data_IF_213929660345
#
_entry.id   IF_213929660345
#
_cell.length_a   1.000
_cell.length_b   1.000
_cell.length_c   1.000
_cell.angle_alpha   90.00
_cell.angle_beta   90.00
_cell.angle_gamma   90.00
#
_symmetry.space_group_name_H-M   'P 1'
#
loop_
_entity.id
_entity.type
_entity.pdbx_description
1 polymer ?
#
# COMPACT_ATOMS: atom_id res chain seq x y z
N UNK A 1 2.03 16.51 -0.63
CA UNK A 1 3.33 17.58 0.41
C UNK A 1 3.03 18.39 -0.82
N UNK A 2 2.54 19.58 0.35
CA UNK A 2 3.04 20.94 -0.18
C UNK A 2 4.40 21.08 -0.86
N UNK A 3 4.56 21.67 -1.05
CA UNK A 3 5.69 23.02 -1.47
C UNK A 3 6.10 24.14 0.05
N UNK A 4 6.65 23.47 0.51
CA UNK A 4 7.06 24.51 2.03
C UNK A 4 8.35 26.08 1.35
N UNK A 5 8.52 25.89 0.16
CA UNK A 5 9.69 26.62 -0.28
C UNK A 5 9.57 27.31 -1.35
N UNK A 6 10.09 28.58 -1.21
CA UNK A 6 9.57 29.46 -2.81
C UNK A 6 10.34 28.85 -3.69
N UNK A 7 9.52 28.75 -5.17
CA UNK A 7 10.23 27.85 -6.12
C UNK A 7 11.50 28.57 -6.48
N UNK A 8 12.33 28.04 -6.96
CA UNK A 8 13.69 28.19 -7.93
C UNK A 8 13.27 29.25 -9.21
N UNK A 9 14.01 30.45 -9.01
CA UNK A 9 13.73 31.61 -10.15
C UNK A 9 12.88 32.79 -9.56
N UNK A 10 12.18 32.72 -8.52
CA UNK A 10 12.32 34.13 -7.90
C UNK A 10 12.57 34.54 -6.36
N UNK A 11 12.67 35.89 -6.00
CA UNK A 11 12.62 36.03 -4.82
C UNK A 11 11.79 36.71 -4.44
N UNK A 12 11.84 37.21 -2.98
CA UNK A 12 11.15 38.06 -2.29
C UNK A 12 11.47 39.46 -2.43
N UNK A 13 10.88 40.51 -2.08
CA UNK A 13 11.46 41.98 -2.60
C UNK A 13 10.33 42.74 -2.01
N UNK A 14 10.45 43.36 -1.24
CA UNK A 14 9.28 44.25 -0.02
C UNK A 14 7.78 43.68 0.20
N UNK A 15 8.21 42.63 0.32
CA UNK A 15 6.26 41.32 0.05
C UNK A 15 5.68 41.20 -1.08
N UNK A 16 6.57 41.41 -2.02
CA UNK A 16 6.10 41.15 -3.48
C UNK A 16 6.96 39.95 -4.43
N UNK A 17 6.30 38.59 -5.09
CA UNK A 17 7.10 38.02 -5.44
C UNK A 17 7.70 38.86 -6.71
N UNK A 18 8.94 38.66 -7.06
CA UNK A 18 9.91 38.90 -8.23
C UNK A 18 11.01 38.32 -8.96
N UNK A 19 11.15 38.58 -10.30
CA UNK A 19 11.88 37.16 -10.66
C UNK A 19 13.30 37.44 -10.34
N UNK A 20 14.17 36.13 -9.82
CA UNK A 20 15.39 36.43 -9.32
C UNK A 20 15.95 35.44 -11.38
N UNK A 21 16.78 36.41 -11.58
CA UNK A 21 16.80 36.56 -13.32
C UNK A 21 18.67 35.39 -13.87
N UNK A 22 18.97 35.08 -12.26
CA UNK A 22 19.86 33.75 -12.65
C UNK A 22 19.31 32.85 -12.19
N UNK A 23 18.22 32.50 -11.06
CA UNK A 23 17.72 31.38 -11.18
C UNK A 23 16.71 31.06 -12.24
N UNK A 24 16.66 32.09 -12.58
CA UNK A 24 15.01 32.66 -13.60
C UNK A 24 15.67 31.28 -15.27
N UNK A 25 17.13 31.94 -15.45
CA UNK A 25 17.14 31.25 -16.34
C UNK A 25 17.93 29.64 -16.14
N UNK A 26 18.24 29.13 -15.04
CA UNK A 26 18.30 27.88 -14.98
C UNK A 26 17.35 26.98 -15.37
N UNK A 27 15.99 27.76 -14.54
CA UNK A 27 14.39 27.11 -15.08
C UNK A 27 14.42 27.46 -16.28
N UNK A 28 14.64 28.59 -17.00
CA UNK A 28 13.94 28.05 -18.82
C UNK A 28 15.12 27.16 -18.95
N UNK A 29 16.22 27.41 -18.61
CA UNK A 29 17.49 26.03 -19.61
C UNK A 29 16.51 24.35 -19.07
N UNK A 30 16.35 24.55 -17.96
CA UNK A 30 15.81 23.13 -17.67
C UNK A 30 14.48 23.01 -18.82
N UNK A 31 13.33 23.74 -19.18
CA UNK A 31 12.49 23.55 -19.91
C UNK A 31 13.10 22.84 -21.04
N UNK A 32 14.12 24.27 -21.95
CA UNK A 32 14.49 23.60 -23.17
C UNK A 32 15.15 22.45 -23.41
N UNK A 33 16.22 22.22 -22.49
CA UNK A 33 17.24 20.95 -22.65
C UNK A 33 15.80 19.59 -22.55
N UNK A 34 14.69 19.71 -21.86
CA UNK A 34 13.68 18.42 -21.60
C UNK A 34 13.17 18.79 -22.89
N UNK A 35 12.91 19.77 -23.40
CA UNK A 35 11.90 19.50 -25.02
C UNK A 35 12.39 19.07 -25.89
N UNK A 36 14.13 19.65 -25.92
CA UNK A 36 15.35 19.36 -26.95
C UNK A 36 15.64 17.66 -26.78
N UNK A 37 14.94 17.06 -25.96
CA UNK A 37 15.27 15.43 -25.60
C UNK A 37 16.45 15.22 -24.44
N UNK A 38 16.98 15.75 -23.48
CA UNK A 38 17.61 15.23 -22.80
C UNK A 38 17.13 14.69 -21.87
N UNK A 39 17.31 13.55 -21.07
CA UNK A 39 16.67 13.25 -19.89
C UNK A 39 17.00 13.47 -18.72
N UNK A 40 15.78 13.75 -17.99
CA UNK A 40 15.65 14.61 -16.07
C UNK A 40 16.91 14.24 -15.04
N UNK A 41 17.53 12.86 -15.78
CA UNK A 41 18.76 12.53 -14.75
C UNK A 41 20.39 13.23 -15.62
N UNK A 42 20.38 12.83 -17.43
CA UNK A 42 21.22 14.01 -17.80
C UNK A 42 21.19 15.43 -17.57
N UNK A 43 20.40 16.01 -17.52
CA UNK A 43 19.74 17.67 -17.25
C UNK A 43 20.50 17.84 -15.53
N UNK A 44 20.15 16.99 -14.61
CA UNK A 44 20.75 16.99 -13.28
C UNK A 44 21.97 16.41 -13.03
N UNK A 45 23.05 15.88 -14.01
CA UNK A 45 24.05 15.53 -13.67
C UNK A 45 24.38 16.26 -14.97
N UNK A 46 24.42 17.37 -15.98
CA UNK A 46 25.15 18.47 -16.14
C UNK A 46 24.59 19.60 -15.18
N UNK A 47 23.54 19.67 -14.81
CA UNK A 47 23.58 20.88 -13.57
C UNK A 47 24.21 20.85 -12.01
N UNK A 48 24.90 19.43 -11.88
CA UNK A 48 25.55 19.01 -10.45
C UNK A 48 26.89 19.70 -10.91
N UNK A 49 27.23 18.75 -11.81
CA UNK A 49 28.81 19.15 -13.03
C UNK A 49 29.30 20.72 -13.08
N UNK A 50 28.16 21.47 -13.71
CA UNK A 50 28.75 23.24 -13.57
C UNK A 50 28.58 23.37 -12.56
N UNK A 51 28.45 22.92 -11.46
CA UNK A 51 28.22 23.88 -9.90
C UNK A 51 26.94 24.33 -10.00
N UNK A 52 25.62 24.69 -10.67
CA UNK A 52 24.76 25.04 -10.37
C UNK A 52 24.63 25.05 -8.97
N UNK A 53 23.60 25.62 -8.28
CA UNK A 53 23.19 26.05 -7.01
C UNK A 53 21.64 25.62 -7.51
N UNK A 54 21.08 24.82 -6.03
CA UNK A 54 19.71 24.50 -6.25
C UNK A 54 19.24 25.25 -5.34
N UNK A 55 17.65 25.61 -4.95
CA UNK A 55 16.97 26.20 -4.09
C UNK A 55 17.53 26.14 -2.64
N UNK A 56 18.56 24.96 -2.17
CA UNK A 56 19.05 24.71 -0.77
C UNK A 56 20.19 25.74 -1.06
N UNK A 57 21.19 25.92 -2.03
CA UNK A 57 22.27 26.65 -1.83
C UNK A 57 23.21 25.56 -2.31
N UNK A 58 22.74 24.39 -2.19
CA UNK A 58 24.02 23.24 -2.76
C UNK A 58 23.94 22.69 -4.34
N UNK A 59 24.78 22.65 -4.86
CA UNK A 59 25.02 21.92 -6.09
C UNK A 59 24.37 20.70 -6.50
N UNK A 60 23.70 20.20 -5.63
CA UNK A 60 23.00 18.80 -5.96
C UNK A 60 22.02 18.16 -6.06
N UNK A 61 21.82 18.24 -7.78
CA UNK A 61 20.97 17.76 -8.28
C UNK A 61 20.34 16.16 -8.65
N UNK A 62 19.13 16.03 -8.57
CA UNK A 62 18.36 15.01 -9.05
C UNK A 62 17.69 15.08 -10.08
N UNK A 63 17.11 13.92 -10.42
CA UNK A 63 16.34 14.03 -11.13
C UNK A 63 15.08 14.18 -10.99
N UNK A 64 14.32 13.98 -9.35
CA UNK A 64 13.30 14.74 -8.93
C UNK A 64 13.30 15.73 -8.63
N UNK A 65 14.39 16.68 -8.52
CA UNK A 65 14.64 18.12 -8.41
C UNK A 65 14.18 18.72 -9.73
N UNK A 66 15.12 18.52 -10.96
CA UNK A 66 14.21 18.41 -12.23
C UNK A 66 13.05 18.31 -12.49
N UNK A 67 12.44 16.89 -12.05
CA UNK A 67 10.97 16.74 -12.00
C UNK A 67 9.89 17.26 -11.59
N UNK A 68 10.14 18.02 -10.66
CA UNK A 68 9.31 19.01 -10.08
C UNK A 68 8.96 20.57 -10.16
N UNK A 69 10.25 20.91 -10.41
CA UNK A 69 10.28 22.14 -11.42
C UNK A 69 9.60 22.18 -12.76
N UNK A 70 9.64 21.28 -13.66
CA UNK A 70 8.94 20.79 -14.96
C UNK A 70 7.27 20.45 -14.35
N UNK A 71 6.86 20.31 -13.35
CA UNK A 71 5.54 19.73 -12.91
C UNK A 71 4.98 21.10 -12.35
N UNK A 72 5.73 22.25 -11.88
CA UNK A 72 5.08 23.32 -10.77
C UNK A 72 4.84 24.71 -11.77
N UNK A 73 3.11 24.51 -11.67
CA UNK A 73 2.41 24.97 -12.19
C UNK A 73 2.59 26.80 -11.80
N UNK A 74 3.14 27.02 -11.12
CA UNK A 74 3.29 28.51 -10.50
C UNK A 74 4.67 29.30 -11.63
N UNK A 75 5.21 28.34 -12.37
CA UNK A 75 5.95 29.08 -13.60
C UNK A 75 5.29 29.31 -14.88
N UNK A 76 4.49 29.12 -14.78
CA UNK A 76 3.29 29.67 -16.20
C UNK A 76 2.72 31.21 -15.49
N UNK A 77 2.65 31.33 -14.20
CA UNK A 77 2.18 32.47 -13.81
C UNK A 77 0.64 32.53 -13.07
N UNK A 78 0.73 33.23 -11.87
CA UNK A 78 -0.54 33.44 -11.27
C UNK A 78 -0.99 34.65 -11.00
N UNK A 79 -2.18 35.24 -9.86
CA UNK A 79 -1.73 36.21 -9.08
C UNK A 79 -0.97 36.65 -8.05
N UNK A 80 0.26 35.93 -7.90
CA UNK A 80 1.24 35.23 -6.69
C UNK A 80 2.29 35.84 -7.68
N UNK A 81 2.71 35.02 -8.40
CA UNK A 81 3.65 34.50 -9.11
C UNK A 81 4.04 35.55 -10.72
N UNK A 82 4.90 35.99 -10.69
CA UNK A 82 5.07 36.40 -12.28
C UNK A 82 5.43 35.64 -12.96
N UNK A 83 4.66 35.67 -14.46
CA UNK A 83 5.18 34.10 -15.59
C UNK A 83 6.96 34.17 -15.88
N UNK A 84 7.20 33.08 -15.53
CA UNK A 84 8.47 32.97 -15.97
C UNK A 84 8.92 32.00 -17.49
N UNK A 85 7.83 31.26 -17.11
CA UNK A 85 7.60 29.89 -18.46
C UNK A 85 6.87 30.32 -19.23
N UNK A 86 6.53 30.37 -20.66
CA UNK A 86 5.37 30.53 -21.15
C UNK A 86 4.85 29.19 -21.10
N UNK A 87 2.70 29.47 -21.27
CA UNK A 87 2.03 28.33 -21.21
C UNK A 87 2.32 27.60 -22.31
N UNK A 88 2.37 27.48 -23.40
CA UNK A 88 2.99 26.43 -24.67
C UNK A 88 4.37 26.05 -24.13
N UNK A 89 5.05 26.53 -23.64
CA UNK A 89 6.52 25.52 -23.31
C UNK A 89 6.50 24.96 -22.67
N UNK A 90 5.70 24.66 -20.94
CA UNK A 90 4.91 24.41 -20.09
C UNK A 90 4.26 23.19 -20.59
N UNK A 91 3.34 23.48 -21.29
CA UNK A 91 2.12 22.18 -22.14
C UNK A 91 2.93 21.17 -22.84
N UNK A 92 4.04 21.64 -23.62
CA UNK A 92 5.18 20.80 -24.21
C UNK A 92 5.95 19.84 -23.60
N UNK A 93 6.41 20.37 -22.08
CA UNK A 93 7.37 19.72 -21.38
C UNK A 93 6.09 18.63 -20.76
N UNK A 94 4.96 19.06 -20.19
CA UNK A 94 4.19 17.83 -20.42
C UNK A 94 3.76 17.02 -21.13
N UNK A 95 3.42 17.34 -21.81
CA UNK A 95 3.05 16.24 -23.36
C UNK A 95 4.39 15.15 -23.52
N UNK A 96 5.94 15.61 -23.40
CA UNK A 96 6.47 14.87 -23.48
C UNK A 96 6.83 14.00 -22.08
N UNK A 97 6.33 14.77 -21.16
CA UNK A 97 6.51 13.94 -19.47
C UNK A 97 5.21 13.05 -20.12
N UNK A 98 4.13 12.99 -20.68
CA UNK A 98 2.77 12.02 -20.82
C UNK A 98 3.59 10.90 -21.78
N UNK A 99 3.98 11.20 -22.94
CA UNK A 99 4.49 10.77 -24.02
C UNK A 99 5.70 9.49 -23.05
N UNK A 100 6.38 10.06 -22.29
CA UNK A 100 7.47 9.05 -21.72
C UNK A 100 7.01 8.20 -20.75
N UNK A 101 6.06 8.61 -19.97
CA UNK A 101 5.25 7.85 -19.47
C UNK A 101 4.46 6.54 -19.78
N UNK A 102 3.86 7.01 -20.74
CA UNK A 102 3.49 5.75 -21.73
C UNK A 102 4.22 4.97 -21.94
N UNK A 103 5.58 5.64 -22.75
CA UNK A 103 6.68 4.71 -23.20
C UNK A 103 7.32 3.90 -22.28
N UNK A 104 7.97 4.17 -20.83
CA UNK A 104 7.85 3.32 -19.81
C UNK A 104 6.97 2.47 -19.47
N UNK A 105 5.57 2.73 -19.25
CA UNK A 105 4.61 2.20 -18.43
C UNK A 105 4.40 3.14 -17.28
N UNK A 106 5.40 3.97 -16.94
CA UNK A 106 5.29 4.78 -15.51
C UNK A 106 4.31 5.69 -15.73
N UNK A 107 2.98 5.29 -16.72
CA UNK A 107 1.75 6.23 -15.94
C UNK A 107 1.68 5.60 -14.56
N UNK A 108 0.91 6.27 -13.52
CA UNK A 108 0.26 5.73 -12.67
C UNK A 108 -0.68 4.05 -13.35
N UNK A 109 -0.18 3.36 -13.66
CA UNK A 109 -0.97 2.66 -14.96
C UNK A 109 -0.85 0.51 -14.60
N UNK A 110 -2.41 0.21 -15.34
CA UNK A 110 -2.71 -0.89 -14.48
C UNK A 110 -1.20 -2.12 -14.76
N UNK A 111 -0.44 -1.77 -15.16
CA UNK A 111 0.84 -2.69 -14.89
C UNK A 111 1.04 -3.34 -13.49
N UNK A 112 0.68 -1.80 -12.31
CA UNK A 112 0.91 -2.25 -10.72
C UNK A 112 -0.16 -2.88 -10.53
N UNK A 113 -1.40 -3.56 -11.32
CA UNK A 113 -2.01 -4.40 -11.50
C UNK A 113 -2.84 -5.46 -11.73
N UNK A 114 -1.49 -5.84 -13.00
CA UNK A 114 -1.31 -7.06 -13.76
C UNK A 114 -0.50 -7.84 -12.93
N UNK A 115 0.39 -7.27 -11.97
CA UNK A 115 1.52 -7.87 -10.71
C UNK A 115 1.23 -7.94 -9.85
N UNK A 116 -0.66 -7.66 -9.45
CA UNK A 116 -1.30 -7.28 -7.84
C UNK A 116 -1.29 -8.35 -7.53
N UNK A 117 -0.33 -9.81 -6.89
CA UNK A 117 -0.86 -10.84 -6.36
C UNK A 117 -2.16 -11.01 -5.84
N UNK A 118 -2.75 -11.72 -6.13
CA UNK A 118 -4.11 -12.10 -5.55
C UNK A 118 -4.12 -12.13 -4.46
N UNK A 119 -3.10 -11.90 -3.30
CA UNK A 119 -2.75 -12.14 -2.06
C UNK A 119 -2.63 -10.87 -1.33
N UNK A 120 -2.65 -9.84 -2.49
CA UNK A 120 -2.76 -7.98 -2.04
C UNK A 120 -4.68 -8.14 -1.16
N UNK A 121 -4.01 -7.23 -0.16
CA UNK A 121 -5.28 -6.73 0.47
C UNK A 121 -6.38 -7.75 0.97
N UNK A 122 -6.07 -9.01 0.72
CA UNK A 122 -6.86 -10.27 0.94
C UNK A 122 -6.21 -10.81 2.43
N UNK A 123 -5.11 -10.63 2.99
CA UNK A 123 -4.42 -11.00 4.20
C UNK A 123 -4.14 -9.54 5.50
N UNK A 124 -4.76 -10.56 6.27
CA UNK A 124 -5.19 -9.54 7.46
C UNK A 124 -4.17 -10.49 8.69
N UNK A 125 -3.70 -9.36 9.48
CA UNK A 125 -3.27 -9.78 10.95
C UNK A 125 -4.43 -9.39 11.64
N UNK A 126 -5.19 -10.79 12.67
CA UNK A 126 -5.56 -11.02 13.42
C UNK A 126 -5.83 -9.94 14.87
N UNK A 127 -4.36 -9.80 15.11
CA UNK A 127 -3.80 -9.09 16.58
C UNK A 127 -4.05 -7.57 16.52
N UNK A 128 -3.94 -7.00 14.83
CA UNK A 128 -3.48 -5.55 15.07
C UNK A 128 -4.50 -5.18 13.56
N UNK A 129 -5.38 -5.89 12.80
CA UNK A 129 -6.37 -5.84 11.78
C UNK A 129 -5.45 -5.27 10.22
N UNK A 130 -4.23 -4.47 10.37
CA UNK A 130 -3.67 -4.39 9.62
C UNK A 130 -3.57 -5.59 8.31
N UNK A 131 -3.38 -5.12 7.01
CA UNK A 131 -2.59 -6.13 5.71
C UNK A 131 -1.85 -6.38 6.06
N UNK A 132 -1.69 -7.46 5.28
CA UNK A 132 0.00 -8.03 4.81
C UNK A 132 0.61 -7.72 3.74
N UNK A 133 1.83 -6.91 3.15
CA UNK A 133 2.78 -6.17 1.97
C UNK A 133 3.66 -7.42 1.86
N UNK A 134 3.83 -7.50 0.51
CA UNK A 134 5.07 -8.08 -0.26
C UNK A 134 6.33 -7.18 0.14
N UNK A 135 7.35 -7.70 0.19
CA UNK A 135 8.65 -7.41 0.91
C UNK A 135 9.52 -8.06 -0.19
N UNK A 136 10.30 -7.62 -0.85
CA UNK A 136 11.96 -8.18 -1.52
C UNK A 136 12.55 -8.09 -0.77
N UNK A 137 13.15 -9.07 -0.41
CA UNK A 137 14.72 -9.33 0.12
C UNK A 137 15.51 -9.75 -0.61
N UNK A 138 16.91 -9.14 -0.55
CA UNK A 138 17.96 -9.19 -0.80
C UNK A 138 17.67 -8.76 -2.54
N UNK A 139 17.35 -7.53 -2.67
CA UNK A 139 16.51 -7.20 -4.35
C UNK A 139 17.90 -7.15 -5.13
N UNK A 140 17.82 -7.69 -6.33
CA UNK A 140 18.99 -8.09 -7.74
C UNK A 140 20.32 -8.72 -6.54
N UNK A 141 20.19 -9.61 -6.01
CA UNK A 141 20.58 -10.66 -5.76
C UNK A 141 20.29 -11.94 -5.84
N UNK A 142 21.56 -13.12 -6.22
CA UNK A 142 21.04 -14.58 -5.99
C UNK A 142 19.87 -15.06 -5.16
N UNK A 143 20.17 -14.20 -4.21
CA UNK A 143 19.32 -15.02 -2.97
C UNK A 143 18.08 -13.78 -2.85
N UNK A 144 17.32 -13.35 -3.95
CA UNK A 144 16.22 -12.63 -3.71
C UNK A 144 14.95 -13.60 -3.47
N UNK A 145 14.25 -12.66 -2.42
CA UNK A 145 12.98 -13.94 -1.63
C UNK A 145 11.85 -13.31 -1.78
N UNK A 146 10.78 -13.27 -1.76
CA UNK A 146 9.88 -12.52 -1.64
C UNK A 146 9.10 -13.03 -0.41
N UNK A 147 8.93 -12.34 0.49
CA UNK A 147 8.30 -12.62 1.65
C UNK A 147 7.26 -11.55 2.23
N UNK A 148 5.83 -12.43 2.41
CA UNK A 148 4.54 -11.37 2.93
C UNK A 148 4.53 -11.69 4.56
N UNK A 149 4.61 -10.16 5.15
CA UNK A 149 4.30 -9.85 6.21
C UNK A 149 3.33 -8.90 6.93
N UNK A 150 3.00 -8.98 8.12
CA UNK A 150 2.16 -7.74 8.24
C UNK A 150 3.00 -6.85 8.10
N UNK A 151 2.00 -6.02 8.04
CA UNK A 151 2.84 -4.48 7.68
C UNK A 151 3.16 -3.79 9.15
N UNK A 152 2.62 -4.09 10.22
CA UNK A 152 2.91 -3.57 11.53
C UNK A 152 3.51 -4.53 11.99
N UNK A 153 4.08 -5.24 11.52
CA UNK A 153 5.56 -6.26 12.09
C UNK A 153 6.65 -5.22 12.07
N UNK A 154 7.03 -4.51 11.88
CA UNK A 154 8.23 -3.50 12.68
C UNK A 154 7.57 -2.16 12.09
N UNK A 155 7.84 -1.36 13.20
CA UNK A 155 7.13 0.26 13.38
C UNK A 155 8.36 0.85 14.21
N UNK A 156 9.02 1.85 13.65
CA UNK A 156 9.56 2.93 14.58
C UNK A 156 11.12 1.94 15.04
N UNK A 157 11.34 0.92 13.85
CA UNK A 157 12.54 0.28 14.24
C UNK A 157 12.30 -0.65 15.39
N UNK A 158 10.90 -1.41 15.73
CA UNK A 158 10.14 -2.01 16.79
C UNK A 158 9.98 -2.79 16.50
N UNK A 159 9.43 -4.47 16.58
CA UNK A 159 9.00 -5.38 16.22
C UNK A 159 7.45 -5.49 17.22
N UNK A 160 6.36 -5.22 16.28
CA UNK A 160 4.90 -5.28 16.99
C UNK A 160 4.47 -6.43 16.86
N UNK A 161 4.19 -7.07 15.74
CA UNK A 161 3.66 -8.08 14.97
C UNK A 161 4.70 -9.12 15.15
N UNK A 162 4.35 -10.57 15.84
CA UNK A 162 4.93 -11.52 15.13
C UNK A 162 4.46 -12.55 14.58
N UNK A 163 3.69 -12.46 13.67
CA UNK A 163 2.74 -13.25 13.43
C UNK A 163 3.54 -13.82 11.83
N UNK A 164 3.34 -14.97 11.50
CA UNK A 164 3.66 -16.18 10.56
C UNK A 164 4.16 -15.17 9.63
N UNK A 165 5.12 -15.38 8.37
CA UNK A 165 5.69 -14.50 7.29
C UNK A 165 5.36 -15.37 6.48
N UNK A 166 5.02 -15.19 4.96
CA UNK A 166 4.97 -16.36 3.89
C UNK A 166 5.72 -16.30 2.86
N UNK A 167 5.84 -17.23 2.27
CA UNK A 167 6.10 -17.19 0.67
C UNK A 167 4.78 -17.11 -0.24
N UNK A 168 4.87 -17.10 -1.21
CA UNK A 168 3.88 -17.26 -2.27
C UNK A 168 3.02 -18.65 -2.25
N UNK A 169 4.39 -19.76 -2.13
CA UNK A 169 3.70 -20.69 -2.58
C UNK A 169 2.65 -21.55 -1.31
N UNK A 170 3.55 -21.15 -0.05
CA UNK A 170 2.94 -21.10 0.86
C UNK A 170 1.48 -20.91 0.94
N UNK A 171 1.20 -19.64 0.88
CA UNK A 171 -0.32 -18.77 0.81
C UNK A 171 -0.43 -19.67 0.02
N UNK A 172 -0.86 -19.99 -1.68
CA UNK A 172 -1.36 -21.21 -2.60
C UNK A 172 -1.29 -22.26 -2.06
N UNK A 173 -0.81 -23.05 -1.00
CA UNK A 173 -1.10 -24.68 -0.17
C UNK A 173 -2.21 -24.15 0.82
N UNK A 174 -2.20 -23.26 1.49
CA UNK A 174 -3.03 -22.78 2.39
C UNK A 174 -4.78 -22.78 1.69
N UNK A 175 -4.70 -22.03 0.72
CA UNK A 175 -6.26 -21.46 -0.49
C UNK A 175 -6.53 -23.28 -0.69
N UNK A 176 -5.23 -23.99 -1.25
CA UNK A 176 -5.74 -25.08 -1.57
C UNK A 176 -6.41 -26.11 -0.40
N UNK A 177 -5.34 -26.06 0.82
CA UNK A 177 -5.96 -26.75 1.78
C UNK A 177 -7.48 -26.59 2.38
N UNK A 178 -7.66 -25.21 2.49
CA UNK A 178 -8.51 -24.82 2.73
C UNK A 178 -10.31 -24.91 1.88
N UNK A 179 -9.87 -24.67 0.80
CA UNK A 179 -11.03 -25.33 -0.13
C UNK A 179 -11.41 -26.68 -0.15
N UNK A 180 -9.96 -27.26 -0.55
CA UNK A 180 -10.23 -28.76 -0.23
C UNK A 180 -10.87 -29.52 0.84
N UNK A 181 -10.79 -28.72 1.94
CA UNK A 181 -12.16 -29.25 3.32
C UNK A 181 -12.88 -28.33 3.54
N UNK A 182 -13.56 -27.24 2.79
CA UNK A 182 -14.79 -26.68 2.35
C UNK A 182 -15.37 -27.86 1.15
N UNK A 183 -14.91 -28.42 0.24
CA UNK A 183 -15.41 -29.50 -0.51
C UNK A 183 -15.63 -30.79 0.17
N UNK A 184 -15.15 -31.03 1.25
CA UNK A 184 -15.24 -32.23 1.83
C UNK A 184 -16.60 -32.18 2.92
N UNK A 185 -17.29 -30.86 3.01
CA UNK A 185 -18.31 -30.34 3.79
C UNK A 185 -18.83 -29.55 3.60
N UNK A 186 -19.43 -30.23 2.14
CA UNK A 186 -20.73 -29.60 1.29
C UNK A 186 -21.47 -28.95 1.77
N UNK A 187 -22.70 -29.44 3.05
CA UNK A 187 -23.18 -28.57 3.88
C UNK A 187 -22.74 -27.03 3.92
N UNK A 188 -21.42 -26.90 4.25
CA UNK A 188 -21.34 -25.46 4.33
C UNK A 188 -21.22 -24.61 3.37
N UNK A 189 -21.58 -25.17 2.12
CA UNK A 189 -21.19 -24.54 0.58
C UNK A 189 -22.44 -23.62 0.98
N UNK A 190 -23.62 -24.75 1.15
CA UNK A 190 -25.09 -23.92 0.77
C UNK A 190 -25.41 -23.35 2.33
N UNK A 191 -24.30 -23.37 3.11
CA UNK A 191 -25.18 -22.71 4.69
C UNK A 191 -24.99 -20.75 4.31
N UNK A 192 -26.51 -20.61 4.45
CA UNK A 192 -26.57 -19.11 4.24
C UNK A 192 -26.97 -18.75 5.85
N UNK A 193 -25.34 -17.62 5.99
CA UNK A 193 -26.01 -16.95 7.49
C UNK A 193 -27.15 -16.35 7.83
N UNK A 194 -27.88 -16.49 8.90
CA UNK A 194 -29.10 -15.50 9.21
C UNK A 194 -28.47 -13.88 8.98
N UNK A 195 -29.42 -12.74 8.34
CA UNK A 195 -28.96 -11.78 8.39
C UNK A 195 -29.29 -11.11 9.78
N UNK A 196 -28.14 -10.40 10.41
CA UNK A 196 -28.10 -9.67 11.56
C UNK A 196 -28.76 -8.75 11.19
N UNK A 197 -29.93 -8.19 11.64
CA UNK A 197 -30.62 -7.64 12.03
C UNK A 197 -30.07 -5.90 11.94
N UNK A 198 -30.44 -4.53 10.93
CA UNK A 198 -29.74 -3.41 10.95
C UNK A 198 -29.49 -2.75 12.77
N UNK A 199 -28.88 -2.24 13.07
CA UNK A 199 -28.27 -1.92 14.11
C UNK A 199 -29.36 -0.72 14.33
N UNK A 200 -30.20 -1.05 15.88
CA UNK A 200 -31.25 -0.24 15.55
C UNK A 200 -30.53 1.44 16.57
N UNK A 201 -30.42 2.38 15.97
CA UNK A 201 -29.90 3.29 17.04
C UNK A 201 -30.98 4.32 17.66
N UNK A 202 -30.52 5.13 18.81
CA UNK A 202 -31.71 5.09 19.63
C UNK A 202 -32.75 6.78 18.83
N UNK A 203 -31.83 6.97 18.06
CA UNK A 203 -32.59 7.68 17.12
C UNK A 203 -33.30 7.49 16.51
N UNK A 204 -33.19 6.22 15.54
CA UNK A 204 -34.55 5.11 14.81
C UNK A 204 -35.44 5.17 15.03
N UNK A 205 -35.24 4.65 16.69
CA UNK A 205 -36.55 4.24 17.42
C UNK A 205 -37.32 5.38 17.72
N UNK A 206 -36.84 6.53 18.08
CA UNK A 206 -37.70 7.77 18.26
C UNK A 206 -38.39 8.61 17.46
N UNK A 207 -37.81 8.19 15.61
CA UNK A 207 -38.24 8.43 14.88
C UNK A 207 -39.23 7.64 14.46
N UNK A 208 -39.43 6.33 14.18
CA UNK A 208 -40.10 5.43 13.87
C UNK A 208 -41.65 5.66 15.16
N UNK A 209 -41.05 5.72 16.64
CA UNK A 209 -42.06 6.63 17.60
C UNK A 209 -43.25 7.66 17.23
N UNK A 210 -42.37 8.28 16.96
CA UNK A 210 -43.05 9.75 16.16
C UNK A 210 -43.75 9.78 14.71
N UNK A 211 -43.42 8.97 14.21
CA UNK A 211 -43.97 8.03 12.77
C UNK A 211 -45.54 7.55 13.20
N UNK A 212 -45.37 6.81 14.40
CA UNK A 212 -46.43 6.09 14.63
C UNK A 212 -47.55 6.55 15.55
N UNK A 213 -47.10 7.64 16.46
CA UNK A 213 -48.04 8.60 16.77
C UNK A 213 -49.07 9.90 15.60
N UNK A 214 -48.02 10.17 15.15
CA UNK A 214 -48.75 10.98 13.98
C UNK A 214 -49.87 9.75 12.84
N UNK A 215 -49.30 8.32 12.73
CA UNK A 215 -50.18 7.87 12.17
C UNK A 215 -51.56 7.16 12.75
N UNK A 216 -51.39 7.71 13.75
CA UNK A 216 -52.36 6.87 14.86
C UNK A 216 -53.54 7.94 15.43
N UNK A 217 -53.23 9.54 15.01
CA UNK A 217 -53.64 10.53 15.32
C UNK A 217 -54.00 11.34 13.72
N UNK A 218 -54.19 10.10 12.96
CA UNK A 218 -54.73 10.29 11.62
C UNK A 218 -54.00 11.36 10.75
N UNK A 219 -52.95 12.05 11.12
CA UNK A 219 -52.34 13.43 10.57
C UNK A 219 -51.63 13.36 9.48
N UNK A 220 -52.52 12.74 8.46
CA UNK A 220 -51.20 12.03 7.29
C UNK A 220 -50.97 13.40 6.69
N UNK A 221 -51.53 14.53 6.22
CA UNK A 221 -51.38 15.64 6.20
C UNK A 221 -50.17 16.75 6.53
N UNK A 222 -49.33 16.25 7.70
CA UNK A 222 -48.63 16.68 8.48
C UNK A 222 -47.26 16.74 7.45
N UNK A 223 -46.72 18.19 7.11
CA UNK A 223 -45.55 18.12 6.28
C UNK A 223 -44.20 17.41 7.24
N UNK A 224 -44.23 17.46 8.53
CA UNK A 224 -43.28 16.25 9.07
C UNK A 224 -43.20 14.81 8.94
N UNK A 225 -44.71 14.17 8.53
CA UNK A 225 -44.62 12.77 8.20
C UNK A 225 -43.47 12.47 7.26
N UNK A 226 -43.59 13.49 6.10
CA UNK A 226 -42.67 13.03 4.81
C UNK A 226 -41.39 12.84 5.32
N UNK A 227 -40.99 13.86 6.20
CA UNK A 227 -39.50 14.17 6.79
C UNK A 227 -38.94 12.83 7.90
N UNK A 228 -40.18 12.52 8.85
CA UNK A 228 -39.39 11.36 9.45
C UNK A 228 -39.85 10.50 9.11
N UNK A 229 -40.34 9.98 7.72
CA UNK A 229 -40.14 8.84 6.90
C UNK A 229 -38.73 8.90 6.27
N UNK A 230 -38.67 9.61 5.32
CA UNK A 230 -37.31 10.07 4.96
C UNK A 230 -35.81 9.66 5.94
N UNK A 231 -35.93 10.34 7.47
CA UNK A 231 -35.35 10.20 8.19
C UNK A 231 -34.91 8.87 8.54
N UNK A 232 -36.55 8.03 9.18
CA UNK A 232 -36.06 7.02 9.08
C UNK A 232 -35.81 6.15 8.21
N UNK A 233 -35.93 6.37 6.76
CA UNK A 233 -34.71 5.72 5.67
C UNK A 233 -33.35 5.52 6.04
N UNK A 234 -33.10 6.62 6.12
CA UNK A 234 -31.60 7.09 6.49
C UNK A 234 -30.82 6.51 7.56
N UNK A 235 -31.65 6.87 8.55
CA UNK A 235 -30.94 6.00 9.83
C UNK A 235 -30.80 4.70 9.53
N UNK A 236 -32.11 4.03 8.93
CA UNK A 236 -32.01 2.42 9.02
C UNK A 236 -31.14 1.54 7.68
N UNK A 237 -30.60 2.36 6.74
CA UNK A 237 -29.70 2.12 5.72
C UNK A 237 -28.52 2.36 6.54
N UNK A 238 -28.07 3.80 7.40
CA UNK A 238 -26.94 3.46 8.14
C UNK A 238 -26.57 2.87 8.94
N UNK A 239 -27.40 1.67 9.65
CA UNK A 239 -27.02 1.02 10.25
C UNK A 239 -27.26 -0.53 9.82
N UNK A 240 -27.45 -0.66 8.01
CA UNK A 240 -27.78 -1.43 7.70
C UNK A 240 -26.65 -2.14 6.81
N UNK A 241 -26.72 -3.19 7.14
CA UNK A 241 -25.48 -4.27 5.77
C UNK A 241 -25.74 -4.82 4.79
N UNK A 242 -24.78 -4.60 3.65
CA UNK A 242 -25.06 -5.15 2.70
C UNK A 242 -25.18 -7.23 2.90
N UNK A 243 -26.14 -7.40 2.38
CA UNK A 243 -26.70 -9.26 2.42
C UNK A 243 -26.56 -9.59 1.07
N UNK A 244 -25.41 -10.16 0.85
CA UNK A 244 -24.88 -10.77 -0.42
C UNK A 244 -24.89 -12.57 -0.44
N UNK A 245 -24.86 -12.92 1.07
CA UNK A 245 -25.04 -13.85 1.48
C UNK A 245 -25.34 -15.29 0.81
N UNK A 246 -27.02 -14.78 0.04
CA UNK A 246 -27.36 -16.01 -0.85
C UNK A 246 -26.55 -16.09 -1.82
N UNK A 247 -26.50 -14.79 -2.46
CA UNK A 247 -26.10 -14.54 -3.79
C UNK A 247 -24.07 -14.86 -3.57
N UNK A 248 -23.47 -15.08 -2.47
CA UNK A 248 -22.39 -15.36 -2.84
C UNK A 248 -22.24 -16.83 -2.85
N UNK A 249 -23.26 -17.46 -1.72
CA UNK A 249 -23.56 -19.15 -1.30
C UNK A 249 -23.60 -19.69 -2.44
N UNK A 250 -24.74 -19.39 -3.53
CA UNK A 250 -24.61 -19.59 -5.51
C UNK A 250 -23.42 -19.74 -6.31
N UNK A 251 -22.31 -18.39 -6.52
CA UNK A 251 -20.91 -18.46 -6.50
C UNK A 251 -20.14 -19.10 -6.24
N UNK A 252 -20.37 -19.35 -5.52
CA UNK A 252 -19.10 -20.21 -4.68
C UNK A 252 -19.47 -21.68 -4.89
N UNK A 253 -21.04 -22.30 -5.02
CA UNK A 253 -21.34 -23.74 -5.25
C UNK A 253 -20.94 -23.57 -7.16
N UNK A 254 -21.38 -22.32 -8.03
CA UNK A 254 -20.97 -22.82 -9.10
C UNK A 254 -19.56 -22.83 -9.42
N UNK A 255 -18.48 -22.18 -8.79
CA UNK A 255 -17.04 -21.91 -9.06
C UNK A 255 -16.60 -22.91 -8.30
N UNK A 256 -17.35 -24.31 -7.66
CA UNK A 256 -16.83 -25.43 -7.07
C UNK A 256 -17.33 -26.61 -7.73
N UNK A 257 -18.41 -26.21 -9.14
CA UNK A 257 -19.10 -27.04 -9.61
C UNK A 257 -18.10 -28.44 -10.21
N UNK A 258 -18.68 -29.32 -9.91
CA UNK A 258 -17.57 -30.78 -10.64
C UNK A 258 -16.65 -30.84 -10.03
N UNK A 259 -15.90 -30.25 -9.03
CA UNK A 259 -14.21 -30.25 -8.53
C UNK A 259 -14.40 -31.43 -6.49
N UNK A 260 -13.81 -32.17 -6.65
CA UNK A 260 -13.94 -33.32 -5.94
C UNK A 260 -12.65 -32.95 -5.06
N UNK A 261 -11.41 -32.47 -5.68
CA UNK A 261 -10.29 -32.03 -4.97
C UNK A 261 -9.46 -31.22 -6.17
N UNK A 262 -8.86 -29.78 -5.28
CA UNK A 262 -7.71 -29.01 -5.89
C UNK A 262 -6.34 -29.90 -5.78
N UNK A 263 -5.83 -29.81 -6.23
CA UNK A 263 -4.34 -29.81 -6.29
C UNK A 263 -2.73 -28.57 -6.72
N UNK A 264 -3.66 -27.69 -7.61
CA UNK A 264 -2.76 -26.91 -8.09
C UNK A 264 -3.79 -25.38 -7.78
N UNK A 265 -2.68 -24.76 -8.04
CA UNK A 265 -3.51 -23.07 -7.59
C UNK A 265 -3.97 -22.62 -8.51
N UNK A 266 -5.02 -22.07 -8.68
CA UNK A 266 -5.60 -21.87 -10.12
C UNK A 266 -6.00 -19.95 -9.22
N UNK A 267 -5.48 -18.98 -9.92
CA UNK A 267 -5.62 -17.43 -8.83
C UNK A 267 -7.05 -16.69 -9.64
N UNK A 268 -8.01 -17.25 -10.53
CA UNK A 268 -9.45 -16.77 -10.95
C UNK A 268 -10.41 -17.21 -10.10
N UNK A 269 -10.29 -19.08 -9.97
CA UNK A 269 -10.94 -19.59 -9.09
C UNK A 269 -11.04 -18.95 -7.28
N UNK A 270 -9.94 -18.55 -6.68
CA UNK A 270 -9.33 -18.15 -5.74
C UNK A 270 -10.00 -16.66 -5.37
N UNK A 271 -9.39 -15.99 -6.10
CA UNK A 271 -10.43 -14.47 -6.50
C UNK A 271 -11.79 -14.60 -6.62
N UNK A 272 -12.65 -15.54 -7.03
CA UNK A 272 -13.90 -15.61 -6.76
C UNK A 272 -14.23 -15.74 -5.48
N UNK A 273 -13.66 -17.14 -5.05
CA UNK A 273 -14.10 -17.12 -3.81
C UNK A 273 -13.80 -17.20 -2.82
N UNK A 274 -12.70 -16.33 -2.36
CA UNK A 274 -11.97 -16.26 -1.23
C UNK A 274 -12.23 -14.98 -0.53
N UNK A 275 -12.58 -14.41 0.41
CA UNK A 275 -13.24 -13.14 1.10
C UNK A 275 -12.05 -12.49 1.29
N UNK A 276 -11.18 -13.42 2.42
CA UNK A 276 -9.80 -12.89 3.90
C UNK A 276 -9.18 -14.03 4.18
N UNK A 277 -8.00 -14.18 4.13
CA UNK A 277 -7.54 -14.71 5.02
C UNK A 277 -6.38 -14.14 6.51
N UNK A 278 -7.13 -14.82 7.62
CA UNK A 278 -6.52 -13.77 8.78
C UNK A 278 -5.88 -14.73 9.70
N UNK A 279 -4.79 -14.26 9.59
CA UNK A 279 -3.27 -14.79 10.51
C UNK A 279 -3.49 -14.08 11.99
N UNK A 280 -3.32 -15.16 12.75
CA UNK A 280 -3.10 -14.79 14.53
C UNK A 280 -1.97 -15.67 14.65
N UNK A 281 -2.03 -15.26 16.12
CA UNK A 281 -0.69 -15.65 17.11
C UNK A 281 -1.32 -17.28 17.07
N UNK A 282 0.08 -17.97 17.32
CA UNK A 282 0.57 -19.36 17.50
C UNK A 282 -0.43 -20.43 16.26
N UNK A 283 0.19 -19.62 14.85
CA UNK A 283 0.59 -20.21 13.46
C UNK A 283 -1.11 -20.78 13.30
N UNK A 284 -2.55 -20.03 13.85
CA UNK A 284 -3.85 -20.06 13.08
C UNK A 284 -3.88 -18.85 12.61
N UNK A 285 -4.05 -19.97 10.96
CA UNK A 285 -4.96 -18.97 10.08
C UNK A 285 -6.82 -19.53 9.84
N UNK A 286 -7.30 -18.10 9.53
CA UNK A 286 -8.59 -18.46 9.40
C UNK A 286 -8.77 -18.07 8.06
N UNK A 287 -9.46 -19.07 7.06
CA UNK A 287 -9.73 -19.08 5.51
C UNK A 287 -11.10 -18.22 5.21
N UNK A 288 -11.47 -17.49 5.09
CA UNK A 288 -13.32 -17.01 5.30
C UNK A 288 -13.51 -16.61 3.46
N UNK A 289 -14.52 -17.50 3.32
CA UNK A 289 -15.27 -17.26 1.97
C UNK A 289 -15.83 -16.36 1.55
N UNK A 290 -16.57 -15.96 0.39
CA UNK A 290 -17.18 -14.87 0.32
C UNK A 290 -18.78 -15.18 0.93
N UNK A 291 -19.18 -16.85 0.73
CA UNK A 291 -20.51 -17.23 1.82
C UNK A 291 -20.69 -16.79 3.08
N UNK A 292 -19.33 -16.24 3.85
CA UNK A 292 -18.83 -16.46 5.37
C UNK A 292 -18.46 -17.50 5.97
N UNK A 293 -18.72 -18.67 5.24
CA UNK A 293 -18.36 -20.18 6.02
C UNK A 293 -16.12 -19.70 5.94
N UNK A 294 -15.94 -20.37 7.35
CA UNK A 294 -14.62 -19.92 7.89
C UNK A 294 -13.97 -21.48 8.06
N UNK A 295 -12.63 -22.00 7.50
CA UNK A 295 -12.31 -22.95 7.28
C UNK A 295 -10.72 -22.54 8.21
N UNK A 296 -10.79 -23.36 9.20
CA UNK A 296 -9.14 -22.76 10.06
C UNK A 296 -8.31 -23.76 9.66
N UNK A 297 -7.09 -23.03 9.59
CA UNK A 297 -5.71 -24.25 8.68
C UNK A 297 -4.33 -23.52 10.07
N UNK A 298 -4.10 -25.08 10.59
CA UNK A 298 -2.54 -24.82 11.06
C UNK A 298 -1.45 -24.73 10.32
N UNK A 299 -0.57 -23.51 10.84
CA UNK A 299 1.06 -23.74 10.03
C UNK A 299 1.42 -24.82 10.76
N UNK A 300 1.26 -25.88 10.13
CA UNK A 300 2.87 -27.12 10.09
C UNK A 300 4.33 -26.39 10.34
N UNK A 301 5.32 -26.46 11.54
CA UNK A 301 5.90 -26.10 11.41
C UNK A 301 7.16 -27.14 10.59
N UNK A 302 8.14 -26.97 9.83
CA UNK A 302 9.10 -28.15 9.29
C UNK A 302 9.19 -28.51 10.62
N UNK A 303 9.63 -29.86 10.57
CA UNK A 303 10.13 -30.71 11.50
C UNK A 303 11.69 -30.31 11.31
N UNK A 304 11.97 -29.93 12.64
CA UNK A 304 13.77 -29.61 11.96
C UNK A 304 14.09 -31.10 12.58
N UNK A 305 14.63 -32.05 11.52
CA UNK A 305 15.68 -33.32 12.21
C UNK A 305 16.53 -32.22 12.59
N UNK A 306 16.98 -32.66 13.52
CA UNK A 306 17.98 -32.33 14.21
C UNK A 306 18.91 -33.45 13.99
N UNK A 307 19.95 -32.93 13.05
CA UNK A 307 21.01 -34.10 12.81
C UNK A 307 22.15 -33.34 13.91
N UNK A 308 21.85 -34.43 15.03
CA UNK A 308 23.49 -34.62 15.58
C UNK A 308 24.36 -35.01 15.01
N UNK A 309 25.04 -33.71 15.10
CA UNK A 309 26.66 -33.74 14.57
C UNK A 309 27.26 -34.45 15.71
N UNK A 310 28.34 -35.37 15.21
CA UNK A 310 28.77 -36.30 16.69
C UNK A 310 29.93 -35.66 16.75
N UNK A 311 30.00 -35.95 18.46
CA UNK A 311 31.24 -35.49 19.15
C UNK A 311 32.26 -35.39 19.02
N UNK A 312 33.17 -34.72 18.55
CA UNK A 312 34.80 -34.84 18.46
C UNK A 312 35.34 -34.48 20.49
N UNK A 313 35.53 -35.79 21.01
CA UNK A 313 36.48 -36.00 21.89
C UNK A 313 37.81 -34.80 21.96
N UNK A 314 38.27 -34.02 22.94
CA UNK A 314 39.28 -33.52 22.67
C UNK A 314 40.80 -34.12 22.59
N UNK A 315 41.42 -33.16 22.62
CA UNK A 315 42.96 -33.53 22.94
C UNK A 315 43.57 -32.10 23.29
N UNK A 316 44.34 -32.42 24.39
CA UNK A 316 44.83 -31.35 24.98
C UNK A 316 46.38 -30.81 24.62
N UNK A 317 46.39 -29.33 25.12
CA UNK A 317 48.06 -28.93 24.78
C UNK A 317 48.80 -27.89 24.49
N UNK A 318 49.15 -27.03 25.50
CA UNK A 318 49.87 -26.01 25.75
C UNK A 318 49.83 -24.53 25.29
N UNK A 319 49.49 -23.81 26.76
CA UNK A 319 50.39 -22.48 27.44
C UNK A 319 50.68 -21.31 26.17
N UNK A 320 50.94 -20.20 26.65
CA UNK A 320 51.93 -19.23 26.47
C UNK A 320 51.26 -17.65 26.37
N UNK A 321 50.46 -16.91 27.08
CA UNK A 321 51.21 -15.90 27.74
C UNK A 321 52.21 -15.33 26.87
N UNK A 322 51.58 -13.24 26.80
CA UNK A 322 52.06 -12.58 27.09
C UNK A 322 51.59 -11.44 26.54
N UNK A 323 51.53 -10.34 27.09
CA UNK A 323 51.36 -9.10 27.50
C UNK A 323 50.98 -8.01 26.57
N UNK A 324 50.38 -6.92 25.95
CA UNK A 324 50.21 -5.47 26.05
C UNK A 324 51.70 -4.91 25.80
N UNK A 325 51.18 -4.10 24.51
CA UNK A 325 51.26 -2.91 24.84
C UNK A 325 50.10 -1.37 23.68
N UNK A 326 49.87 -0.48 24.26
CA UNK A 326 49.50 0.63 23.58
C UNK A 326 50.43 1.24 23.30
N UNK A 327 50.21 2.12 22.34
CA UNK A 327 51.18 3.07 21.80
C UNK A 327 50.17 4.32 20.91
N UNK A 328 50.05 5.11 21.37
CA UNK A 328 49.18 6.81 21.46
C UNK A 328 50.71 7.38 20.18
N UNK A 329 50.52 7.84 19.13
CA UNK A 329 51.06 9.13 18.22
C UNK A 329 50.07 10.21 17.40
N UNK A 330 49.89 11.34 17.96
CA UNK A 330 49.44 12.08 17.30
C UNK A 330 50.88 12.78 16.26
N UNK A 331 50.23 13.92 15.30
CA UNK A 331 51.06 15.04 14.79
C UNK A 331 52.36 14.56 13.51
N UNK A 332 52.09 15.20 12.58
CA UNK A 332 52.71 16.70 12.15
C UNK A 332 51.72 17.26 10.57
N UNK A 333 51.32 18.09 10.27
CA UNK A 333 51.57 19.04 9.70
C UNK A 333 53.03 19.52 9.01
N UNK A 334 52.80 20.24 7.50
CA UNK A 334 53.86 20.95 6.70
C UNK A 334 54.35 20.47 5.29
N UNK A 335 54.29 20.67 4.03
CA UNK A 335 54.31 22.17 3.57
C UNK A 335 53.09 22.02 3.06
#
# INVERSE_FOLDING_TARGET
>A
MGQRHMPLGYKMVNGTVQIHEEHAAVVKRIFTDYIAGKSMQTIAKELTDTRIYNANKKPNWSHTSVGKILQNKKYIGDTFYPQLVEKHIFEQAQERRKKTAKRFNRTKSKASRCHQSVFKDIIRCGDCNEVYRKYVEHAGKPSEKIKWKCKQYIKENKVYCRNHFFEEGELEQILIQATNQLLKQKRLIQKVTKHEPPKISLELRNVEKRIKELEQDGDYANPKLPELIMKRAQLFYAGATIDDHARNAEILKEALAGKSKLMIFDETLFSAIIKQITVYKGNKIDVEFINGTIIEIPIEKPTEEIKETPESQGKDGKHGSSKKDGGDHTTTNEI
#
